data_IF_553337203773
#
_entry.id   IF_553337203773
#
_cell.length_a   1.000
_cell.length_b   1.000
_cell.length_c   1.000
_cell.angle_alpha   90.00
_cell.angle_beta   90.00
_cell.angle_gamma   90.00
#
_symmetry.space_group_name_H-M   'P 1'
#
loop_
_entity.id
_entity.type
_entity.pdbx_description
1 polymer ?
#
# COMPACT_ATOMS: atom_id res chain seq x y z
N UNK A 1 -10.15 18.41 5.94
CA UNK A 1 -9.17 17.10 6.56
C UNK A 1 -9.12 16.36 5.59
N UNK A 2 -9.65 15.54 4.34
CA UNK A 2 -10.24 14.38 3.39
C UNK A 2 -9.13 14.36 2.76
N UNK A 3 -8.07 15.44 2.30
CA UNK A 3 -7.05 14.59 1.21
C UNK A 3 -6.09 14.54 2.01
N UNK A 4 -5.65 14.44 3.46
CA UNK A 4 -4.50 14.12 4.73
C UNK A 4 -4.91 12.72 4.49
N UNK A 5 -6.55 12.49 4.99
CA UNK A 5 -7.25 11.26 5.37
C UNK A 5 -6.96 10.36 4.45
N UNK A 6 -6.66 10.54 2.63
CA UNK A 6 -6.59 10.27 1.56
C UNK A 6 -5.03 9.80 1.32
N UNK A 7 -4.25 10.79 1.65
CA UNK A 7 -2.62 10.15 1.56
C UNK A 7 -2.43 9.35 2.76
N UNK A 8 -2.88 9.42 4.00
CA UNK A 8 -2.80 8.07 4.89
C UNK A 8 -3.17 7.29 5.05
N UNK A 9 -4.38 7.20 3.66
CA UNK A 9 -4.94 5.42 3.42
C UNK A 9 -3.76 4.79 2.25
N UNK A 10 -3.50 5.84 1.61
CA UNK A 10 -1.98 4.76 0.82
C UNK A 10 -1.42 4.60 2.01
N UNK A 11 -0.48 5.17 2.58
CA UNK A 11 0.11 4.19 3.84
C UNK A 11 -0.40 3.07 4.33
N UNK A 12 -1.41 2.94 4.60
CA UNK A 12 -2.37 1.92 5.15
C UNK A 12 -2.57 0.97 4.20
N UNK A 13 -2.64 1.62 3.21
CA UNK A 13 -3.09 0.06 1.21
C UNK A 13 -1.52 -0.69 1.49
N UNK A 14 -0.04 0.75 1.49
CA UNK A 14 1.01 -0.45 1.79
C UNK A 14 1.41 -1.20 2.58
N UNK A 15 1.04 -1.01 3.75
CA UNK A 15 1.11 -1.90 5.10
C UNK A 15 -0.03 -3.35 4.84
N UNK A 16 -1.06 -2.76 4.08
CA UNK A 16 -1.88 -4.74 3.51
C UNK A 16 -1.21 -5.32 2.44
N UNK A 17 -0.42 -4.21 1.87
CA UNK A 17 -0.26 -5.34 0.28
C UNK A 17 1.31 -5.45 0.79
N UNK A 18 2.63 -4.91 0.99
CA UNK A 18 3.49 -5.60 1.40
C UNK A 18 3.83 -6.30 2.50
N UNK A 19 2.50 -6.44 3.86
CA UNK A 19 2.66 -7.70 4.88
C UNK A 19 1.58 -8.80 4.21
N UNK A 20 0.82 -8.50 3.42
CA UNK A 20 -0.04 -9.83 3.29
C UNK A 20 -0.06 -9.85 1.81
N UNK A 21 -0.42 -9.15 0.84
CA UNK A 21 -0.62 -9.65 -0.58
C UNK A 21 0.28 -9.98 -1.26
N UNK A 22 1.85 -9.34 -1.16
CA UNK A 22 2.75 -9.78 -1.82
C UNK A 22 3.52 -10.77 -1.23
N UNK A 23 3.61 -11.02 0.37
CA UNK A 23 4.15 -12.46 0.88
C UNK A 23 3.33 -13.66 -0.05
N UNK A 24 2.26 -13.70 0.03
CA UNK A 24 0.74 -14.68 -0.07
C UNK A 24 1.22 -15.00 -1.55
N UNK A 25 1.18 -13.80 -2.63
CA UNK A 25 1.33 -14.24 -3.98
C UNK A 25 2.73 -14.55 -3.87
N UNK A 26 3.56 -14.34 -3.73
CA UNK A 26 5.38 -14.34 -3.66
C UNK A 26 6.20 -15.51 -3.57
N UNK A 27 4.95 -16.31 -1.97
CA UNK A 27 5.47 -17.68 -1.29
C UNK A 27 6.55 -17.19 -0.80
N UNK A 28 6.45 -15.97 0.53
CA UNK A 28 7.49 -15.75 0.77
C UNK A 28 7.35 -15.04 1.96
N UNK A 29 7.83 -14.98 3.68
CA UNK A 29 7.40 -14.66 4.36
C UNK A 29 7.40 -13.47 4.68
N UNK A 30 8.66 -12.87 3.83
CA UNK A 30 8.97 -11.69 3.86
C UNK A 30 9.62 -10.74 1.83
N UNK A 31 8.79 -9.65 2.50
CA UNK A 31 9.57 -8.57 1.07
C UNK A 31 10.41 -7.52 1.82
N UNK A 32 11.08 -6.85 1.04
CA UNK A 32 11.85 -5.14 1.18
C UNK A 32 10.69 -3.78 1.62
N UNK A 33 9.71 -4.38 1.05
CA UNK A 33 8.58 -2.85 1.64
C UNK A 33 7.66 -3.13 2.75
N UNK A 34 7.84 -4.51 3.58
CA UNK A 34 7.19 -5.23 4.50
C UNK A 34 7.65 -4.49 6.14
N UNK A 35 9.05 -4.25 6.15
CA UNK A 35 9.52 -4.02 7.69
C UNK A 35 8.97 -2.16 7.41
N UNK A 36 9.78 -1.63 6.27
CA UNK A 36 9.10 0.10 6.35
C UNK A 36 7.39 0.27 6.81
N UNK A 37 6.74 -0.71 6.25
CA UNK A 37 5.19 -0.42 6.08
C UNK A 37 4.56 -0.84 8.06
N UNK A 38 5.34 -1.96 8.66
CA UNK A 38 5.19 -2.18 9.43
C UNK A 38 5.73 -1.24 10.60
N UNK A 39 6.94 -0.81 10.76
CA UNK A 39 7.61 0.09 11.22
C UNK A 39 7.28 1.35 11.08
N UNK A 40 7.04 2.08 10.18
CA UNK A 40 6.42 3.91 10.03
C UNK A 40 5.09 3.78 9.56
N UNK A 41 4.37 2.79 8.27
CA UNK A 41 3.23 3.63 7.55
C UNK A 41 2.32 2.81 8.83
N UNK A 42 2.45 1.70 9.53
CA UNK A 42 1.44 1.36 10.69
C UNK A 42 1.30 2.02 11.74
N UNK A 43 2.25 2.18 12.39
CA UNK A 43 2.30 3.44 13.56
C UNK A 43 2.09 4.89 13.34
N UNK A 44 2.25 5.20 12.24
CA UNK A 44 2.05 6.42 11.39
C UNK A 44 0.47 6.76 10.91
N UNK A 45 -0.31 5.71 10.26
CA UNK A 45 -1.50 5.56 10.31
C UNK A 45 -2.74 5.84 11.12
N UNK A 46 -2.04 5.06 12.52
CA UNK A 46 -3.01 4.81 13.73
C UNK A 46 -2.73 6.30 14.59
N UNK A 47 -1.64 6.76 13.90
CA UNK A 47 -1.29 8.14 15.23
C UNK A 47 -2.22 9.00 14.42
N UNK A 48 -2.09 9.16 13.05
CA UNK A 48 -3.06 10.14 12.48
C UNK A 48 -4.69 10.07 12.36
N UNK A 49 -5.13 9.00 12.69
CA UNK A 49 -6.48 8.70 13.28
C UNK A 49 -6.54 8.89 14.38
N UNK A 50 -6.03 8.71 15.00
CA UNK A 50 -5.85 9.28 16.52
C UNK A 50 -6.01 10.34 17.00
N UNK A 51 -5.75 11.03 16.37
CA UNK A 51 -4.68 12.72 16.38
C UNK A 51 -6.22 13.33 15.09
N UNK A 52 -6.89 12.62 14.33
CA UNK A 52 -7.83 13.59 13.48
C UNK A 52 -9.18 13.08 14.79
N UNK A 53 -9.29 11.73 15.17
CA UNK A 53 -10.35 11.62 15.93
C UNK A 53 -10.70 12.78 16.98
N UNK A 54 -9.65 12.22 18.12
CA UNK A 54 -9.47 13.31 19.57
C UNK A 54 -8.99 15.14 19.38
N UNK A 55 -8.07 15.25 18.71
CA UNK A 55 -7.68 16.53 18.87
C UNK A 55 -8.42 17.48 17.49
N UNK A 56 -8.88 17.12 16.14
CA UNK A 56 -9.69 17.42 15.71
C UNK A 56 -11.29 17.40 15.28
N UNK A 57 -11.86 18.04 15.60
CA UNK A 57 -13.83 17.91 15.55
C UNK A 57 -13.85 17.29 14.50
N UNK A 58 -13.27 16.49 13.80
CA UNK A 58 -13.63 16.32 12.25
C UNK A 58 -15.03 15.82 11.92
N UNK A 59 -15.55 16.64 10.98
CA UNK A 59 -16.81 15.99 10.23
C UNK A 59 -16.75 14.35 9.99
N UNK A 60 -18.03 13.15 10.45
CA UNK A 60 -17.44 12.48 10.29
C UNK A 60 -17.82 11.63 8.26
N UNK A 61 -18.18 13.18 7.88
CA UNK A 61 -18.59 13.34 6.27
C UNK A 61 -17.40 13.85 5.49
N UNK A 62 -16.34 14.49 6.05
CA UNK A 62 -14.96 14.80 5.61
C UNK A 62 -13.94 13.56 5.55
N UNK A 63 -14.35 12.33 6.89
CA UNK A 63 -13.21 11.39 7.54
C UNK A 63 -14.14 10.37 5.96
N UNK A 64 -15.61 10.46 6.00
CA UNK A 64 -16.07 8.80 4.73
C UNK A 64 -15.26 9.46 3.64
N UNK A 65 -15.36 10.80 2.86
CA UNK A 65 -15.27 11.31 1.68
C UNK A 65 -13.41 10.71 1.57
N UNK A 66 -12.58 11.37 2.24
CA UNK A 66 -11.48 10.80 2.69
C UNK A 66 -10.90 9.71 2.33
N UNK A 67 -11.69 8.60 3.35
CA UNK A 67 -11.41 7.13 3.01
C UNK A 67 -12.30 6.69 1.43
N UNK A 68 -13.35 7.12 0.74
CA UNK A 68 -13.62 6.75 -0.50
C UNK A 68 -12.33 7.65 -1.59
N UNK A 69 -11.78 8.40 -1.06
CA UNK A 69 -10.71 9.09 -1.97
C UNK A 69 -9.15 8.38 -2.08
N UNK A 70 -8.97 8.26 -0.72
CA UNK A 70 -7.90 7.20 -0.64
C UNK A 70 -8.31 5.95 -1.39
N UNK A 71 -9.06 5.22 -1.21
CA UNK A 71 -9.14 3.91 -1.85
C UNK A 71 -9.31 4.20 -2.92
N UNK A 72 -10.02 4.89 -3.11
CA UNK A 72 -9.86 5.30 -5.27
C UNK A 72 -8.30 5.99 -5.63
N UNK A 73 -7.75 5.90 -5.00
CA UNK A 73 -6.20 6.62 -5.26
C UNK A 73 -5.21 5.45 -5.05
N UNK A 74 -5.46 4.40 -3.96
CA UNK A 74 -4.64 3.40 -3.76
C UNK A 74 -5.05 2.58 -5.12
N UNK A 75 -6.48 2.48 -5.99
CA UNK A 75 -6.91 1.10 -6.91
C UNK A 75 -6.33 2.10 -8.11
N UNK A 76 -6.47 3.52 -8.17
CA UNK A 76 -6.57 3.81 -9.50
C UNK A 76 -4.82 4.35 -10.04
N UNK A 77 -4.39 4.93 -8.53
CA UNK A 77 -2.93 5.38 -8.68
C UNK A 77 -2.36 4.63 -8.72
N UNK A 78 -2.13 3.31 -7.89
CA UNK A 78 -1.24 2.62 -7.89
C UNK A 78 -1.20 1.21 -8.02
N UNK A 79 -2.19 0.21 -7.57
CA UNK A 79 -2.72 -0.75 -8.11
C UNK A 79 -2.89 -0.98 -9.63
N UNK A 80 -3.51 -0.39 -10.34
CA UNK A 80 -3.79 -0.38 -11.58
C UNK A 80 -3.23 -0.24 -12.67
N UNK A 81 -1.82 1.07 -12.65
CA UNK A 81 -1.22 1.13 -13.55
C UNK A 81 -0.04 -0.15 -13.38
N UNK A 82 0.35 -0.81 -12.39
CA UNK A 82 1.30 -2.02 -12.09
C UNK A 82 0.96 -2.74 -12.55
N UNK A 83 -0.46 -3.73 -12.62
CA UNK A 83 -1.58 -4.08 -13.47
C UNK A 83 -1.55 -4.10 -15.03
N UNK A 84 -1.79 -2.79 -15.44
CA UNK A 84 -1.87 -2.05 -16.78
C UNK A 84 -0.14 -2.13 -17.64
N UNK A 85 0.49 -1.64 -16.97
CA UNK A 85 2.23 -1.67 -17.43
C UNK A 85 2.59 -3.17 -17.54
N UNK A 86 2.43 -4.26 -17.11
CA UNK A 86 2.82 -5.34 -16.84
C UNK A 86 2.93 -5.83 -17.94
N UNK A 87 4.17 -5.87 -18.54
CA UNK A 87 4.12 -6.74 -19.83
C UNK A 87 4.63 -8.08 -19.33
N UNK A 88 4.50 -9.57 -20.13
CA UNK A 88 4.50 -10.86 -19.35
C UNK A 88 5.33 -11.34 -21.01
N UNK A 89 5.42 -10.42 -21.81
CA UNK A 89 6.38 -10.71 -22.90
C UNK A 89 7.45 -10.22 -23.37
N UNK A 90 8.29 -9.23 -22.06
CA UNK A 90 9.23 -8.69 -22.16
C UNK A 90 10.14 -9.32 -22.50
N UNK A 91 11.32 -8.55 -23.56
CA UNK A 91 12.89 -9.25 -23.70
C UNK A 91 13.51 -9.01 -22.44
N UNK A 92 13.50 -7.93 -21.84
CA UNK A 92 13.98 -8.07 -20.80
C UNK A 92 13.57 -8.41 -19.49
N UNK A 93 14.29 -9.85 -19.39
CA UNK A 93 13.98 -10.60 -18.41
C UNK A 93 14.78 -11.08 -17.23
N UNK A 94 14.54 -10.88 -16.20
CA UNK A 94 15.41 -11.09 -14.89
C UNK A 94 16.67 -11.83 -14.88
N UNK A 95 18.51 -11.79 -15.22
CA UNK A 95 19.21 -12.98 -14.91
C UNK A 95 18.28 -14.04 -13.90
N UNK A 96 19.20 -15.54 -13.90
CA UNK A 96 18.85 -16.83 -13.00
C UNK A 96 19.55 -16.41 -11.90
N UNK A 97 20.62 -15.81 -11.60
CA UNK A 97 20.99 -15.70 -10.00
C UNK A 97 19.71 -14.88 -9.29
N UNK A 98 18.81 -13.11 -9.90
CA UNK A 98 18.13 -12.84 -9.40
C UNK A 98 16.29 -13.45 -9.58
N UNK A 99 16.24 -14.72 -10.28
CA UNK A 99 14.84 -15.31 -9.69
C UNK A 99 15.22 -16.27 -8.69
N UNK A 100 14.08 -16.45 -8.06
CA UNK A 100 13.76 -17.19 -7.05
C UNK A 100 13.75 -19.22 -7.34
N UNK A 101 14.86 -19.29 -6.44
CA UNK A 101 15.37 -20.82 -6.71
C UNK A 101 14.39 -21.73 -6.91
N UNK A 102 12.81 -21.50 -6.75
CA UNK A 102 11.78 -22.15 -7.80
C UNK A 102 11.91 -21.95 -9.42
N UNK A 103 12.04 -20.77 -9.69
CA UNK A 103 12.07 -19.98 -10.90
C UNK A 103 12.81 -19.95 -12.02
N UNK A 104 14.40 -20.65 -11.65
CA UNK A 104 15.69 -20.61 -12.37
C UNK A 104 15.98 -21.62 -13.59
#
# INVERSE_FOLDING_TARGET
MSFCTAVILISVGNFIVHTFVFNIKGKTFYNPGMITSIIFFLPLSVYYFYFIITKFNTSPTEIIAGILTGIFFNIFGIIKPIQWLKNKNTKYIFERRQLRPQDR
#
